data_IF_181249989738
#
_entry.id   IF_181249989738
#
_cell.length_a   1.000
_cell.length_b   1.000
_cell.length_c   1.000
_cell.angle_alpha   90.00
_cell.angle_beta   90.00
_cell.angle_gamma   90.00
#
_symmetry.space_group_name_H-M   'P 1'
#
loop_
_entity.id
_entity.type
_entity.pdbx_description
1 polymer ?
#
# COMPACT_ATOMS: atom_id res chain seq x y z
N UNK A 1 -17.84 -29.36 -63.28
CA UNK A 1 -18.86 -28.62 -62.93
C UNK A 1 -18.42 -28.17 -60.96
N UNK A 2 -17.58 -27.36 -60.99
CA UNK A 2 -16.97 -27.01 -59.43
C UNK A 2 -17.37 -25.22 -59.36
N UNK A 3 -18.38 -25.76 -57.95
CA UNK A 3 -19.10 -24.52 -57.53
C UNK A 3 -17.53 -23.88 -56.49
N UNK A 4 -17.43 -22.79 -56.35
CA UNK A 4 -16.34 -21.64 -55.51
C UNK A 4 -17.25 -22.13 -54.42
N UNK A 5 -16.59 -22.26 -53.28
CA UNK A 5 -16.63 -22.00 -51.82
C UNK A 5 -16.64 -20.35 -51.51
N UNK A 6 -17.82 -19.42 -51.16
CA UNK A 6 -17.29 -18.41 -50.59
C UNK A 6 -16.73 -18.17 -49.13
N UNK A 7 -15.83 -17.59 -48.83
CA UNK A 7 -14.68 -17.30 -47.88
C UNK A 7 -15.00 -16.10 -46.96
N UNK A 8 -16.31 -16.05 -45.85
CA UNK A 8 -16.39 -14.96 -45.79
C UNK A 8 -16.02 -15.03 -44.29
N UNK A 9 -14.65 -13.77 -44.80
CA UNK A 9 -13.69 -13.11 -43.95
C UNK A 9 -14.32 -12.41 -42.63
N UNK A 10 -14.88 -12.88 -41.33
CA UNK A 10 -15.05 -11.35 -40.32
C UNK A 10 -14.35 -11.01 -39.55
N UNK A 11 -13.44 -9.98 -40.35
CA UNK A 11 -13.00 -9.26 -39.48
C UNK A 11 -13.38 -8.27 -38.68
N UNK A 12 -13.36 -8.61 -37.27
CA UNK A 12 -13.71 -7.69 -35.79
C UNK A 12 -13.07 -6.76 -35.87
N UNK A 13 -13.17 -5.78 -36.37
CA UNK A 13 -12.37 -4.79 -35.60
C UNK A 13 -12.14 -4.52 -34.20
N UNK A 14 -11.86 -5.06 -33.39
CA UNK A 14 -11.55 -5.06 -31.38
C UNK A 14 -11.29 -3.31 -32.12
N UNK A 15 -12.02 -2.38 -31.60
CA UNK A 15 -11.56 -1.08 -31.60
C UNK A 15 -11.29 -1.23 -29.64
N UNK A 16 -9.88 -1.52 -29.31
CA UNK A 16 -9.91 -0.80 -27.93
C UNK A 16 -9.76 0.27 -28.03
N UNK A 17 -11.19 0.75 -26.96
CA UNK A 17 -10.44 2.35 -26.46
C UNK A 17 -9.69 1.85 -25.35
N UNK A 18 -8.12 1.97 -25.32
CA UNK A 18 -7.50 2.66 -24.51
C UNK A 18 -8.30 3.59 -24.02
N UNK A 19 -9.22 3.83 -23.06
CA UNK A 19 -9.44 4.90 -22.21
C UNK A 19 -8.07 5.83 -21.85
N UNK A 20 -7.08 6.46 -22.12
CA UNK A 20 -5.68 7.29 -21.28
C UNK A 20 -6.59 7.38 -20.18
N UNK A 21 -6.23 6.73 -18.89
CA UNK A 21 -6.33 7.28 -17.86
C UNK A 21 -5.33 7.96 -17.59
N UNK A 22 -4.52 8.73 -18.04
CA UNK A 22 -3.33 9.44 -17.23
C UNK A 22 -4.02 10.15 -16.65
N UNK A 23 -4.34 9.43 -14.90
CA UNK A 23 -3.90 10.14 -13.71
C UNK A 23 -2.93 10.33 -13.80
N UNK A 24 -2.37 11.77 -14.90
CA UNK A 24 -0.93 11.69 -14.55
C UNK A 24 -0.67 12.16 -13.21
N UNK A 25 0.38 11.61 -12.88
CA UNK A 25 1.29 12.23 -11.67
C UNK A 25 1.60 13.91 -12.92
N UNK A 26 0.73 14.86 -12.31
CA UNK A 26 0.88 16.14 -13.43
C UNK A 26 2.48 16.63 -12.63
N UNK A 27 3.06 17.27 -13.31
CA UNK A 27 3.89 18.07 -12.75
C UNK A 27 3.55 19.10 -11.57
N UNK A 28 3.10 18.57 -10.60
CA UNK A 28 2.73 19.61 -9.65
C UNK A 28 3.71 19.88 -8.82
N UNK A 29 3.68 21.50 -9.10
CA UNK A 29 4.15 22.30 -7.92
C UNK A 29 2.92 21.73 -7.12
N UNK A 30 3.09 21.30 -6.00
CA UNK A 30 2.04 21.10 -4.75
C UNK A 30 0.75 21.02 -5.15
N UNK A 31 0.92 19.62 -5.72
CA UNK A 31 -0.30 19.38 -6.55
C UNK A 31 -1.49 18.97 -5.23
N UNK A 32 -2.80 19.26 -5.37
CA UNK A 32 -3.70 19.26 -3.95
C UNK A 32 -3.97 17.49 -4.37
N UNK A 33 -3.26 16.86 -2.99
CA UNK A 33 -4.07 15.21 -3.41
C UNK A 33 -5.40 15.68 -3.00
N UNK A 34 -5.71 15.03 -3.93
CA UNK A 34 -7.46 14.16 -3.45
C UNK A 34 -8.03 13.41 -2.57
N UNK A 35 -8.73 13.48 -2.06
CA UNK A 35 -9.08 12.63 -0.56
C UNK A 35 -8.20 11.09 -0.82
N UNK A 36 -8.09 10.48 0.33
CA UNK A 36 -7.70 9.58 0.01
C UNK A 36 -8.59 8.29 -0.35
N UNK A 37 -8.21 7.45 -1.71
CA UNK A 37 -9.74 6.65 -1.82
C UNK A 37 -10.08 5.57 -1.26
N UNK A 38 -10.93 4.86 -0.77
CA UNK A 38 -11.07 3.64 0.28
C UNK A 38 -10.91 2.31 -0.82
N UNK A 39 -10.33 1.28 0.28
CA UNK A 39 -9.78 0.64 -0.17
C UNK A 39 -10.26 -0.65 1.06
N UNK A 40 -10.64 -2.20 0.03
CA UNK A 40 -11.94 -2.92 0.37
C UNK A 40 -11.01 -3.70 1.59
N UNK A 41 -11.64 -4.28 2.68
CA UNK A 41 -11.08 -4.61 3.87
C UNK A 41 -10.52 -3.88 4.59
N UNK A 42 -10.56 -2.40 4.47
CA UNK A 42 -9.90 -1.71 5.53
C UNK A 42 -10.94 -0.22 5.92
N UNK A 43 -10.58 0.13 7.08
CA UNK A 43 -11.71 1.28 7.54
C UNK A 43 -11.37 2.52 6.50
N UNK A 44 -12.34 3.55 6.55
CA UNK A 44 -12.40 4.76 5.55
C UNK A 44 -11.24 5.07 6.38
N UNK A 45 -10.23 6.00 5.40
CA UNK A 45 -8.82 6.62 5.28
C UNK A 45 -9.14 7.60 5.81
N UNK A 46 -7.88 7.88 7.22
CA UNK A 46 -7.67 9.16 7.20
C UNK A 46 -6.83 9.99 6.58
N UNK A 47 -6.43 10.89 6.19
CA UNK A 47 -5.68 12.22 5.76
C UNK A 47 -5.14 12.31 6.34
N UNK A 48 -3.30 12.18 5.93
CA UNK A 48 -2.77 12.44 6.76
C UNK A 48 -1.47 13.99 6.06
N UNK A 49 -0.83 14.32 7.15
CA UNK A 49 0.11 15.54 6.56
C UNK A 49 1.43 15.43 6.15
N UNK A 50 1.72 14.22 7.18
CA UNK A 50 3.16 13.16 6.91
C UNK A 50 3.15 11.83 6.91
N UNK A 51 4.27 11.08 6.57
CA UNK A 51 4.08 9.63 6.67
C UNK A 51 4.13 9.05 8.00
N UNK A 52 3.56 8.25 8.66
CA UNK A 52 3.81 7.97 10.37
C UNK A 52 5.11 7.91 10.68
N UNK A 53 5.69 8.27 11.69
CA UNK A 53 7.16 7.90 12.59
C UNK A 53 6.43 6.98 13.92
N UNK A 54 6.45 5.64 13.64
CA UNK A 54 6.02 5.11 14.77
C UNK A 54 7.53 4.68 16.17
N UNK A 55 6.79 4.92 17.00
CA UNK A 55 7.88 4.86 18.23
C UNK A 55 7.81 3.19 18.59
N UNK A 56 8.96 2.84 18.85
CA UNK A 56 8.54 1.65 20.10
C UNK A 56 7.43 1.48 21.11
N UNK A 57 7.18 0.40 21.01
CA UNK A 57 5.69 0.31 22.39
C UNK A 57 6.78 -0.31 23.46
N UNK A 58 5.83 -1.07 24.39
CA UNK A 58 6.19 -1.71 25.45
C UNK A 58 5.32 -3.04 24.94
N UNK A 59 6.21 -4.38 25.14
CA UNK A 59 5.50 -5.36 24.56
C UNK A 59 6.12 -6.21 25.76
N UNK A 60 5.30 -6.89 26.56
CA UNK A 60 5.57 -8.25 28.00
C UNK A 60 7.25 -7.55 28.67
N UNK A 61 7.55 -6.48 28.45
CA UNK A 61 8.43 -5.58 29.18
C UNK A 61 9.36 -5.41 28.63
N UNK A 62 9.43 -5.73 27.21
CA UNK A 62 10.69 -5.53 25.94
C UNK A 62 9.68 -4.51 25.14
N UNK A 63 11.17 -3.90 24.37
CA UNK A 63 10.50 -2.67 23.45
C UNK A 63 10.31 -3.41 22.16
N UNK A 64 9.18 -3.01 21.63
CA UNK A 64 8.37 -4.17 20.15
C UNK A 64 8.52 -2.96 19.20
N UNK A 65 8.86 -3.23 18.20
CA UNK A 65 9.08 -2.55 16.71
C UNK A 65 7.39 -2.99 16.51
N UNK A 66 6.54 -2.14 16.04
CA UNK A 66 5.46 -2.42 15.41
C UNK A 66 5.45 -2.10 13.73
N UNK A 67 7.01 -1.30 13.30
CA UNK A 67 6.92 -1.40 12.20
C UNK A 67 7.45 -3.15 11.51
N UNK A 68 6.39 -3.24 9.98
CA UNK A 68 6.90 -4.70 9.43
C UNK A 68 6.96 -4.09 8.33
N UNK A 69 7.88 -3.38 7.91
CA UNK A 69 8.64 -3.04 6.45
C UNK A 69 7.47 -2.47 5.65
N UNK A 70 8.39 -2.27 4.26
CA UNK A 70 7.82 -0.83 3.18
C UNK A 70 7.79 -1.57 2.16
N UNK A 71 7.21 -1.16 1.22
CA UNK A 71 6.94 -1.82 -0.64
C UNK A 71 6.99 -0.06 -1.19
N UNK A 72 7.74 -0.40 -1.95
CA UNK A 72 7.73 1.09 -3.19
C UNK A 72 7.12 0.01 -4.48
N UNK A 73 6.11 0.87 -5.05
CA UNK A 73 5.54 0.84 -6.31
C UNK A 73 5.85 2.23 -7.34
N UNK A 74 6.50 2.01 -8.24
CA UNK A 74 7.67 3.11 -9.04
C UNK A 74 6.91 3.08 -10.00
N UNK A 75 6.04 2.05 -10.77
CA UNK A 75 5.55 1.78 -12.21
C UNK A 75 4.28 2.39 -12.88
N UNK A 76 3.39 2.50 -11.51
CA UNK A 76 1.45 2.60 -11.42
C UNK A 76 1.52 4.15 -10.87
N UNK A 77 0.71 4.79 -11.54
CA UNK A 77 -0.15 5.94 -10.72
C UNK A 77 -0.38 5.70 -9.70
N UNK A 78 -0.31 6.78 -8.39
CA UNK A 78 -0.40 6.57 -6.63
C UNK A 78 -1.90 5.77 -6.87
N UNK A 79 -1.69 4.44 -5.97
CA UNK A 79 -3.08 3.02 -5.85
C UNK A 79 -2.43 2.86 -4.45
N UNK A 80 -3.04 3.08 -3.51
CA UNK A 80 -3.41 2.53 -1.96
C UNK A 80 -3.37 0.88 -1.69
N UNK A 81 -4.25 0.20 -3.03
CA UNK A 81 -4.52 -0.99 -3.05
C UNK A 81 -3.27 -1.52 -3.39
N UNK A 82 -2.95 -1.07 -3.86
CA UNK A 82 -1.44 -2.20 -3.76
C UNK A 82 -0.37 -2.13 -2.62
N UNK A 83 -1.18 -0.94 -1.70
CA UNK A 83 -0.10 -0.87 -0.49
C UNK A 83 -0.74 -2.32 0.48
N UNK A 84 -2.69 -2.28 0.55
CA UNK A 84 -3.23 -3.21 1.11
C UNK A 84 -2.82 -4.78 0.28
N UNK A 85 -2.19 -4.88 -0.81
CA UNK A 85 -1.88 -6.11 -1.41
C UNK A 85 -0.63 -6.28 -0.38
N UNK A 86 0.32 -5.62 -0.49
CA UNK A 86 1.40 -6.00 0.42
C UNK A 86 1.12 -6.24 1.84
N UNK A 87 0.16 -5.37 2.62
CA UNK A 87 0.15 -5.69 4.04
C UNK A 87 -0.60 -7.02 3.68
N UNK A 88 -1.35 -7.47 3.11
CA UNK A 88 -2.01 -9.10 3.01
C UNK A 88 -1.11 -9.90 3.30
N UNK A 89 -0.13 -9.62 1.77
CA UNK A 89 1.40 -10.53 1.42
C UNK A 89 2.21 -10.70 2.94
N UNK A 90 1.97 -9.60 3.55
CA UNK A 90 3.42 -9.48 4.48
C UNK A 90 2.55 -10.27 5.69
N UNK A 91 1.33 -10.03 6.11
CA UNK A 91 0.98 -11.03 7.18
C UNK A 91 0.84 -12.71 6.45
N UNK A 92 0.61 -12.77 5.31
CA UNK A 92 0.73 -13.91 4.52
C UNK A 92 2.22 -14.95 5.06
N UNK A 93 3.33 -14.10 4.62
CA UNK A 93 4.67 -14.45 4.90
C UNK A 93 4.99 -14.42 6.03
N UNK A 94 4.61 -13.76 6.90
CA UNK A 94 5.56 -13.69 8.41
C UNK A 94 4.55 -14.93 9.48
N UNK A 95 3.18 -15.32 9.36
CA UNK A 95 2.33 -16.50 9.29
C UNK A 95 2.87 -17.95 8.93
N UNK A 96 3.12 -17.85 7.33
CA UNK A 96 4.02 -18.86 7.19
C UNK A 96 5.75 -19.21 7.64
N UNK A 97 6.35 -18.28 7.39
CA UNK A 97 7.74 -18.21 7.84
C UNK A 97 8.65 -18.00 9.08
N UNK A 98 7.42 -16.87 9.71
CA UNK A 98 8.31 -15.90 10.97
C UNK A 98 7.22 -16.18 12.28
N UNK A 99 6.76 -17.64 12.34
CA UNK A 99 6.13 -17.71 13.77
C UNK A 99 7.41 -18.40 14.94
N UNK A 100 7.07 -17.84 15.93
CA UNK A 100 7.96 -17.93 17.31
C UNK A 100 7.33 -19.06 17.59
N UNK A 101 8.46 -19.27 18.90
CA UNK A 101 8.09 -20.21 19.69
C UNK A 101 6.59 -20.41 20.59
N UNK A 102 5.83 -19.35 20.86
CA UNK A 102 4.95 -19.26 20.87
C UNK A 102 3.57 -19.23 20.48
N UNK A 103 3.75 -19.50 19.10
CA UNK A 103 2.67 -19.51 18.02
C UNK A 103 2.29 -18.11 17.40
N UNK A 104 3.09 -16.60 17.86
CA UNK A 104 3.16 -15.00 17.47
C UNK A 104 3.50 -15.06 16.32
N UNK A 105 3.37 -13.89 15.42
CA UNK A 105 3.72 -13.53 14.44
C UNK A 105 3.51 -12.28 14.06
N UNK A 106 3.86 -11.34 13.08
CA UNK A 106 3.66 -10.18 13.50
C UNK A 106 2.71 -9.79 11.76
N UNK A 107 1.45 -9.52 11.78
CA UNK A 107 0.28 -9.56 10.69
C UNK A 107 0.61 -8.04 10.98
N UNK A 108 0.26 -7.96 9.35
CA UNK A 108 0.02 -6.32 8.97
C UNK A 108 -1.17 -6.13 8.99
N UNK A 109 -1.55 -5.10 9.97
CA UNK A 109 -3.06 -4.62 10.43
C UNK A 109 -3.26 -3.16 10.34
N UNK A 110 -2.03 -2.16 9.69
CA UNK A 110 -2.09 -1.27 9.11
C UNK A 110 -1.04 -0.87 8.16
N UNK A 111 -1.65 0.10 7.38
CA UNK A 111 -0.47 0.46 6.73
C UNK A 111 -0.75 2.42 6.27
N UNK A 112 0.77 3.02 5.65
CA UNK A 112 0.19 4.09 5.64
C UNK A 112 0.54 3.88 3.96
N UNK A 113 -0.19 4.72 3.15
CA UNK A 113 0.31 4.96 1.67
C UNK A 113 0.42 6.55 1.05
N UNK A 114 1.68 6.82 0.90
CA UNK A 114 2.15 8.35 -0.13
C UNK A 114 2.98 8.21 -0.96
N UNK A 115 3.09 9.11 -1.57
CA UNK A 115 3.81 9.75 -2.89
C UNK A 115 5.54 10.34 -1.91
N UNK A 116 6.57 9.54 -2.48
CA UNK A 116 7.61 10.20 -2.00
C UNK A 116 7.96 11.11 -3.16
N UNK A 117 8.29 12.26 -3.08
CA UNK A 117 9.18 13.03 -4.23
C UNK A 117 10.68 13.20 -3.96
N UNK A 118 11.27 13.17 -5.43
CA UNK A 118 12.62 14.03 -5.41
C UNK A 118 12.42 15.24 -6.26
N UNK A 119 13.46 15.87 -5.23
CA UNK A 119 12.91 17.53 -6.11
C UNK A 119 11.78 17.95 -6.49
N UNK A 120 10.72 17.74 -6.05
CA UNK A 120 9.63 17.99 -6.52
C UNK A 120 8.67 17.32 -7.61
N UNK A 121 9.65 15.86 -7.63
CA UNK A 121 9.44 14.80 -8.96
C UNK A 121 8.70 13.60 -8.41
N UNK A 122 7.66 13.42 -7.88
CA UNK A 122 6.85 11.77 -7.93
C UNK A 122 8.16 11.01 -8.10
N UNK A 123 8.29 10.12 -7.20
CA UNK A 123 8.89 8.46 -7.25
C UNK A 123 7.74 7.00 -7.61
N UNK A 124 6.85 7.22 -6.44
CA UNK A 124 5.91 6.17 -6.88
C UNK A 124 5.13 6.30 -5.55
N UNK A 125 4.19 5.09 -5.03
CA UNK A 125 3.76 5.14 -4.23
C UNK A 125 4.30 3.96 -2.97
N UNK A 126 4.53 4.78 -1.97
CA UNK A 126 4.91 3.85 -1.03
C UNK A 126 4.02 3.85 0.05
N UNK A 127 4.20 2.61 0.55
CA UNK A 127 3.78 1.56 1.61
C UNK A 127 4.42 1.64 2.77
N UNK A 128 4.41 1.97 4.28
CA UNK A 128 5.08 2.01 5.35
C UNK A 128 3.52 1.11 5.93
N UNK A 129 4.26 -0.22 6.36
CA UNK A 129 3.33 -1.35 6.81
C UNK A 129 3.81 -1.65 8.44
N UNK A 130 2.30 -1.99 8.84
CA UNK A 130 2.65 -2.11 10.88
C UNK A 130 1.40 -3.07 11.56
N UNK A 131 1.80 -3.34 12.56
CA UNK A 131 0.72 -4.62 13.13
C UNK A 131 0.03 -4.04 13.76
N UNK A 132 0.03 -2.69 14.64
CA UNK A 132 -1.18 -1.86 15.11
C UNK A 132 -1.17 -0.29 14.50
N UNK A 133 -2.92 0.03 14.16
CA UNK A 133 -2.88 1.44 14.10
C UNK A 133 -2.47 1.89 14.74
N UNK A 134 -2.23 3.97 13.79
CA UNK A 134 -1.43 4.81 14.77
C UNK A 134 -2.40 5.91 14.28
N UNK A 135 -2.69 6.98 15.19
CA UNK A 135 -2.90 7.91 15.15
C UNK A 135 -2.58 9.42 13.93
N UNK A 136 -2.97 10.13 13.64
CA UNK A 136 -2.43 11.48 13.16
C UNK A 136 -1.48 12.17 13.69
N UNK A 137 -1.40 11.67 15.16
CA UNK A 137 -0.60 12.18 15.55
C UNK A 137 1.24 12.20 15.77
N UNK A 138 1.17 10.78 15.44
CA UNK A 138 3.00 9.77 14.85
C UNK A 138 2.93 10.56 13.49
N UNK A 139 1.99 11.48 12.61
CA UNK A 139 2.05 11.49 11.18
C UNK A 139 2.88 13.18 11.02
N UNK A 140 4.63 12.72 11.24
CA UNK A 140 5.18 13.77 11.78
C UNK A 140 6.42 13.34 10.22
N UNK A 141 6.78 12.44 10.01
CA UNK A 141 7.51 11.91 8.68
C UNK A 141 7.62 13.14 7.38
N UNK A 142 7.89 14.46 7.12
CA UNK A 142 7.35 14.71 5.79
C UNK A 142 8.54 14.46 4.60
N UNK A 143 9.16 14.31 5.26
CA UNK A 143 10.83 13.84 4.17
C UNK A 143 12.06 14.06 4.78
N UNK A 144 13.06 14.19 3.77
CA UNK A 144 14.65 14.04 4.69
C UNK A 144 15.34 14.82 2.75
N UNK A 145 16.57 15.40 3.44
CA UNK A 145 17.41 15.99 2.49
C UNK A 145 19.05 14.66 2.52
N UNK A 146 19.09 14.43 1.29
CA UNK A 146 20.02 13.54 1.03
C UNK A 146 21.20 14.15 -0.24
N UNK A 147 22.17 14.72 0.77
CA UNK A 147 22.99 15.69 -0.03
C UNK A 147 22.75 17.07 -0.37
N UNK A 148 21.90 17.49 -2.49
CA UNK A 148 21.37 18.62 -1.87
C UNK A 148 20.21 18.30 -2.63
N UNK A 149 19.41 17.23 -2.83
CA UNK A 149 18.47 16.39 -3.26
C UNK A 149 17.48 16.53 -2.31
N UNK A 150 16.17 16.78 -2.37
CA UNK A 150 15.01 17.50 -1.27
C UNK A 150 14.07 16.11 -1.86
N UNK A 151 14.11 15.17 -0.69
CA UNK A 151 12.76 13.68 -0.73
C UNK A 151 11.78 14.50 0.00
N UNK A 152 10.21 14.50 -0.31
CA UNK A 152 9.44 15.21 -0.04
C UNK A 152 8.28 13.93 0.80
N UNK A 153 7.61 14.12 1.22
CA UNK A 153 6.28 13.18 1.48
C UNK A 153 4.78 14.30 1.18
N UNK A 154 4.08 13.58 0.06
CA UNK A 154 2.89 14.32 -0.42
C UNK A 154 2.04 13.18 -0.18
N UNK A 155 0.58 13.74 -0.03
CA UNK A 155 -0.45 12.44 -0.34
C UNK A 155 -0.34 11.31 0.57
N UNK A 156 -0.32 11.71 1.99
CA UNK A 156 -0.27 10.97 2.81
C UNK A 156 -1.35 10.40 3.02
N UNK A 157 -1.94 9.20 3.44
CA UNK A 157 -3.03 8.30 3.80
C UNK A 157 -2.78 7.48 5.13
N UNK A 158 -3.53 6.67 5.79
CA UNK A 158 -3.59 5.97 6.80
C UNK A 158 -4.67 5.15 6.49
N UNK A 159 -4.51 3.53 6.91
CA UNK A 159 -5.77 2.67 6.43
C UNK A 159 -5.60 1.47 7.34
N UNK A 160 -6.90 1.55 8.30
CA UNK A 160 -6.78 0.34 9.59
C UNK A 160 -7.29 -0.74 8.93
N UNK A 161 -6.84 -2.07 9.47
CA UNK A 161 -7.38 -3.44 8.73
C UNK A 161 -8.94 -3.87 9.76
N UNK A 162 -10.08 -3.75 8.69
CA UNK A 162 -11.44 -3.75 9.32
C UNK A 162 -11.90 -5.12 10.17
N UNK A 163 -10.81 -5.84 10.23
CA UNK A 163 -10.69 -7.35 10.93
C UNK A 163 -9.01 -7.69 10.99
N UNK A 164 -8.78 -7.05 12.18
CA UNK A 164 -7.51 -7.21 11.88
C UNK A 164 -6.72 -8.33 12.66
N UNK A 165 -6.24 -9.16 12.25
CA UNK A 165 -5.35 -9.79 12.39
C UNK A 165 -4.83 -9.95 13.78
N UNK A 166 -5.20 -11.21 14.45
CA UNK A 166 -4.92 -11.19 16.26
C UNK A 166 -2.69 -11.41 16.42
N UNK A 167 -2.24 -11.96 15.09
CA UNK A 167 -1.09 -12.26 14.77
C UNK A 167 -0.34 -13.74 15.47
N UNK A 168 -1.67 -14.41 15.94
CA UNK A 168 -1.54 -16.13 16.84
C UNK A 168 -2.24 -17.13 15.92
N UNK A 169 -1.26 -18.25 15.79
CA UNK A 169 -1.68 -19.51 15.26
C UNK A 169 -2.86 -19.83 16.40
N UNK A 170 -4.35 -19.71 16.01
CA UNK A 170 -5.40 -20.58 16.49
C UNK A 170 -4.91 -22.13 15.84
N UNK A 171 -5.12 -23.30 16.91
CA UNK A 171 -4.91 -24.90 16.68
C UNK A 171 -6.58 -24.90 16.21
N UNK A 172 -6.91 -25.09 14.77
CA UNK A 172 -8.10 -25.78 14.86
C UNK A 172 -8.29 -27.20 15.28
N UNK A 173 -9.01 -27.19 16.13
CA UNK A 173 -9.05 -28.52 16.92
C UNK A 173 -10.15 -29.25 15.91
N UNK A 174 -9.60 -30.04 15.25
CA UNK A 174 -10.43 -30.93 14.82
C UNK A 174 -10.86 -31.69 15.35
N UNK A 175 -12.24 -31.52 15.99
CA UNK A 175 -12.69 -32.68 17.23
C UNK A 175 -13.73 -34.09 16.02
#
# INVERSE_FOLDING_TARGET
MSSPVATVSFLRSIHLLFTNVTQGYSKAGKGECKGAPTVDGYNTPTNLKAAINAPYIQKNGQNYDTYNGMRLFNTNPYDPSLCAAACESQTQFDKEHLVDANGEYKPCNFFTSYILTKNGVPLGTYCALYTQSWDESYAVNTGYYYGEDEYSVICAASYSDSTPDTGKITETVVV
#
